data_IF_384691716797
#
_entry.id   IF_384691716797
#
_cell.length_a   1.000
_cell.length_b   1.000
_cell.length_c   1.000
_cell.angle_alpha   90.00
_cell.angle_beta   90.00
_cell.angle_gamma   90.00
#
_symmetry.space_group_name_H-M   'P 1'
#
loop_
_entity.id
_entity.type
_entity.pdbx_description
1 polymer ?
#
# COMPACT_ATOMS: atom_id res chain seq x y z
N UNK A 1 0.52 -29.63 9.40
CA UNK A 1 1.97 -28.52 9.11
C UNK A 1 1.49 -27.33 8.08
N UNK A 2 1.25 -26.37 8.49
CA UNK A 2 1.02 -25.44 8.43
C UNK A 2 2.85 -24.29 8.53
N UNK A 3 3.02 -24.98 7.39
CA UNK A 3 4.68 -23.84 6.92
C UNK A 3 4.11 -22.80 6.81
N UNK A 4 4.22 -21.66 7.75
CA UNK A 4 4.51 -20.24 7.99
C UNK A 4 5.03 -19.83 6.83
N UNK A 5 4.50 -18.90 5.84
CA UNK A 5 5.55 -18.61 4.20
C UNK A 5 5.66 -17.26 5.17
N UNK A 6 7.00 -16.89 5.52
CA UNK A 6 7.47 -16.64 6.70
C UNK A 6 8.33 -15.11 5.68
N UNK A 7 7.92 -14.64 4.71
CA UNK A 7 9.30 -14.18 4.18
C UNK A 7 9.13 -12.16 3.29
N UNK A 8 7.67 -11.92 3.98
CA UNK A 8 7.65 -10.86 3.08
C UNK A 8 6.57 -9.81 4.08
N UNK A 9 6.59 -9.71 5.36
CA UNK A 9 5.92 -9.06 5.84
C UNK A 9 6.54 -7.81 6.51
N UNK A 10 7.78 -7.94 6.48
CA UNK A 10 9.37 -6.65 6.64
C UNK A 10 9.19 -5.75 5.34
N UNK A 11 8.54 -5.69 4.51
CA UNK A 11 8.39 -5.08 3.36
C UNK A 11 8.87 -3.34 3.74
N UNK A 12 9.43 -2.51 3.68
CA UNK A 12 9.51 -1.30 3.51
C UNK A 12 9.18 -0.48 2.42
N UNK A 13 8.93 0.64 2.09
CA UNK A 13 8.45 1.22 0.92
C UNK A 13 8.86 3.07 1.23
N UNK A 14 9.52 3.49 0.01
CA UNK A 14 9.59 5.23 -0.22
C UNK A 14 8.51 5.37 -0.40
N UNK A 15 7.67 6.57 -0.47
CA UNK A 15 6.52 7.38 -0.84
C UNK A 15 7.21 8.59 -1.61
N UNK A 16 7.62 8.09 -3.32
CA UNK A 16 8.46 9.16 -4.16
C UNK A 16 7.58 10.43 -4.45
N UNK A 17 6.35 10.38 -4.04
CA UNK A 17 5.09 11.33 -4.38
C UNK A 17 4.96 12.64 -2.75
N UNK A 18 6.07 12.82 -2.01
CA UNK A 18 6.05 13.16 -0.94
C UNK A 18 5.26 14.65 -0.96
N UNK A 19 5.53 15.33 -2.33
CA UNK A 19 4.47 16.80 -2.46
C UNK A 19 3.21 16.73 -3.35
N UNK A 20 2.75 17.07 -2.44
CA UNK A 20 1.00 17.14 -2.96
C UNK A 20 0.23 15.61 -2.66
N UNK A 21 -1.25 16.09 -2.63
CA UNK A 21 -2.29 14.67 -2.48
C UNK A 21 -1.86 14.17 -4.20
N UNK A 22 -1.60 12.77 -4.04
CA UNK A 22 -1.18 12.42 -5.29
C UNK A 22 -2.96 12.84 -6.01
N UNK A 23 -2.57 13.19 -7.50
CA UNK A 23 -4.21 13.88 -7.81
C UNK A 23 -5.05 12.37 -8.31
N UNK A 24 -5.01 11.45 -7.25
CA UNK A 24 -5.64 10.43 -7.05
C UNK A 24 -6.97 10.10 -7.82
N UNK A 25 -7.80 10.95 -7.88
CA UNK A 25 -9.21 11.38 -9.24
C UNK A 25 -8.68 11.10 -10.79
N UNK A 26 -7.55 12.52 -10.44
CA UNK A 26 -7.15 12.90 -12.39
C UNK A 26 -6.64 11.67 -12.77
N UNK A 27 -5.73 10.88 -12.30
CA UNK A 27 -4.92 9.87 -13.08
C UNK A 27 -5.34 8.61 -12.72
N UNK A 28 -7.16 8.39 -12.60
CA UNK A 28 -7.44 7.14 -12.62
C UNK A 28 -7.19 6.09 -11.62
N UNK A 29 -6.45 6.50 -10.48
CA UNK A 29 -6.14 5.30 -9.33
C UNK A 29 -7.18 5.15 -8.57
N UNK A 30 -7.97 5.30 -8.67
CA UNK A 30 -9.57 5.03 -7.62
C UNK A 30 -10.10 4.08 -8.70
N UNK A 31 -10.11 4.07 -9.98
CA UNK A 31 -10.69 3.51 -11.33
C UNK A 31 -10.10 2.18 -11.33
N UNK A 32 -8.65 2.55 -10.85
CA UNK A 32 -7.54 1.42 -11.14
C UNK A 32 -7.96 0.14 -10.07
N UNK A 33 -8.05 0.86 -8.77
CA UNK A 33 -8.38 0.17 -7.41
C UNK A 33 -9.87 -0.48 -7.25
N UNK A 34 -10.99 0.47 -7.63
CA UNK A 34 -12.25 0.63 -7.56
C UNK A 34 -13.21 -0.25 -8.33
N UNK A 35 -12.44 -1.19 -8.99
CA UNK A 35 -13.59 -2.17 -10.26
C UNK A 35 -14.06 -3.29 -9.38
N UNK A 36 -13.79 -2.82 -7.98
CA UNK A 36 -14.63 -4.68 -7.45
C UNK A 36 -15.25 -3.68 -5.63
N UNK A 37 -15.97 -4.60 -5.18
CA UNK A 37 -16.93 -4.25 -4.18
C UNK A 37 -15.77 -3.83 -2.77
N UNK A 38 -15.08 -4.11 -2.84
CA UNK A 38 -13.69 -3.74 -1.50
C UNK A 38 -13.14 -1.92 -1.85
N UNK A 39 -13.50 -1.50 -3.03
CA UNK A 39 -12.82 -0.20 -3.36
C UNK A 39 -12.32 0.78 -2.02
N UNK A 40 -13.71 0.84 -1.03
CA UNK A 40 -13.07 1.78 0.17
C UNK A 40 -12.19 1.12 1.02
N UNK A 41 -11.91 -0.25 1.02
CA UNK A 41 -10.26 -0.92 2.03
C UNK A 41 -9.51 -0.48 1.42
N UNK A 42 -9.47 -0.80 -0.20
CA UNK A 42 -8.28 -0.27 -0.64
C UNK A 42 -7.97 1.15 -0.87
N UNK A 43 -8.99 1.69 -1.00
CA UNK A 43 -8.81 3.38 -1.01
C UNK A 43 -7.98 3.78 0.35
N UNK A 44 -8.45 3.15 1.52
CA UNK A 44 -7.62 3.42 3.21
C UNK A 44 -6.50 2.96 2.74
N UNK A 45 -6.35 1.48 2.48
CA UNK A 45 -4.96 1.16 2.42
C UNK A 45 -3.99 2.41 1.58
N UNK A 46 -4.42 2.46 0.67
CA UNK A 46 -3.44 3.00 -0.07
C UNK A 46 -3.10 4.57 0.71
N UNK A 47 -4.14 5.59 1.44
CA UNK A 47 -3.58 6.36 2.27
C UNK A 47 -2.65 5.81 3.25
N UNK A 48 -3.13 5.07 3.45
CA UNK A 48 -2.18 4.14 5.07
C UNK A 48 -1.01 3.98 4.41
N UNK A 49 -0.44 3.31 3.26
CA UNK A 49 0.34 3.12 2.68
C UNK A 49 1.67 4.14 2.16
N UNK A 50 0.76 5.02 1.44
CA UNK A 50 1.82 6.64 0.92
C UNK A 50 1.88 7.29 2.43
N UNK A 51 1.10 7.32 3.75
CA UNK A 51 1.57 8.06 4.58
C UNK A 51 2.67 7.71 5.86
N UNK A 52 2.74 6.53 5.48
CA UNK A 52 3.75 5.19 6.51
C UNK A 52 4.99 5.24 5.39
N UNK A 53 5.02 5.11 4.74
CA UNK A 53 6.03 4.68 2.95
C UNK A 53 7.29 5.32 3.54
N UNK A 54 7.86 5.94 4.57
CA UNK A 54 9.42 6.69 5.15
C UNK A 54 10.44 5.34 4.90
N UNK A 55 10.35 4.40 4.66
CA UNK A 55 11.26 3.33 4.72
C UNK A 55 11.60 2.86 5.68
N UNK A 56 10.88 3.75 6.93
CA UNK A 56 10.86 2.97 8.31
C UNK A 56 9.76 1.99 8.71
N UNK A 57 8.52 2.21 8.27
CA UNK A 57 7.79 1.00 8.65
C UNK A 57 7.50 0.11 7.25
N UNK A 58 6.92 -0.75 8.21
CA UNK A 58 6.92 -2.10 7.09
C UNK A 58 5.01 -2.12 6.91
N UNK A 59 4.74 -2.92 5.97
CA UNK A 59 3.79 -3.22 5.96
C UNK A 59 2.95 -3.52 6.87
N UNK A 60 3.83 -4.84 7.34
CA UNK A 60 2.93 -5.53 8.60
C UNK A 60 2.88 -4.06 10.13
N UNK A 61 3.47 -2.94 10.12
CA UNK A 61 3.30 -1.85 11.22
C UNK A 61 2.33 -1.62 10.44
N UNK A 62 2.09 -1.42 9.57
CA UNK A 62 0.80 -0.17 8.58
C UNK A 62 -0.84 -1.58 8.79
N UNK A 63 -0.77 -2.58 9.08
CA UNK A 63 -1.57 -3.77 9.20
C UNK A 63 -2.08 -3.26 10.33
N UNK A 64 -1.06 -3.44 11.22
CA UNK A 64 -1.72 -3.33 12.54
C UNK A 64 -1.75 -1.93 13.16
N UNK A 65 -1.47 -0.80 12.45
CA UNK A 65 -2.25 0.39 13.33
C UNK A 65 -3.83 0.53 12.52
N UNK A 66 -3.66 0.04 10.96
CA UNK A 66 -5.05 0.32 10.44
C UNK A 66 -6.31 -0.37 10.49
N UNK A 67 -5.82 -2.22 10.89
CA UNK A 67 -6.72 -3.06 10.88
C UNK A 67 -6.86 -3.28 9.18
N UNK A 68 -6.00 -3.06 8.97
CA UNK A 68 -6.38 -3.13 7.14
C UNK A 68 -5.62 -4.67 6.99
N UNK A 69 -6.19 -6.00 6.09
CA UNK A 69 -5.18 -7.05 6.09
C UNK A 69 -4.28 -6.99 5.12
N UNK A 70 -2.86 -7.63 5.93
CA UNK A 70 -1.85 -7.59 5.10
C UNK A 70 -1.90 -8.14 3.69
N UNK A 71 -3.01 -8.88 3.02
CA UNK A 71 -3.14 -8.95 1.57
C UNK A 71 -3.70 -7.82 0.81
N UNK A 72 -4.46 -7.45 1.38
CA UNK A 72 -4.93 -6.07 0.95
C UNK A 72 -3.70 -4.75 0.70
N UNK A 73 -3.09 -4.70 1.62
CA UNK A 73 -1.94 -3.72 1.84
C UNK A 73 -0.61 -4.38 0.42
N UNK A 74 -0.21 -5.55 0.38
CA UNK A 74 0.60 -5.87 -0.95
C UNK A 74 0.29 -5.79 -2.22
N UNK A 75 -1.28 -5.66 -2.44
CA UNK A 75 -1.97 -5.57 -3.33
C UNK A 75 -1.87 -4.01 -3.86
N UNK A 76 -2.05 -3.41 -2.83
CA UNK A 76 -2.12 -2.33 -2.86
C UNK A 76 -0.96 -1.65 -3.30
N UNK A 77 0.30 -2.37 -2.37
CA UNK A 77 1.65 -1.57 -2.50
C UNK A 77 2.20 -1.74 -3.92
N UNK A 78 1.64 -3.30 -4.66
CA UNK A 78 2.33 -3.52 -5.39
C UNK A 78 1.61 -2.28 -7.34
N UNK A 79 0.67 -2.10 -7.02
CA UNK A 79 -0.22 -1.13 -7.59
C UNK A 79 0.74 0.41 -7.90
N UNK A 80 0.54 0.85 -6.18
CA UNK A 80 1.20 2.25 -6.38
C UNK A 80 2.84 1.99 -6.65
N UNK A 81 4.02 1.24 -6.60
CA UNK A 81 5.10 0.80 -7.27
C UNK A 81 4.83 0.83 -8.55
N UNK A 82 3.75 -0.06 -9.95
CA UNK A 82 4.23 -0.14 -11.22
C UNK A 82 3.74 1.61 -11.31
N UNK A 83 2.52 1.90 -10.51
CA UNK A 83 2.50 3.48 -11.12
C UNK A 83 3.76 4.71 -10.46
N UNK A 84 4.99 4.22 -10.37
CA UNK A 84 6.22 4.79 -9.66
C UNK A 84 5.80 6.17 -8.33
N UNK A 85 4.85 5.35 -7.68
CA UNK A 85 4.62 6.14 -6.33
C UNK A 85 5.21 6.09 -5.49
N UNK A 86 5.74 4.07 -5.18
CA UNK A 86 6.23 3.67 -4.23
C UNK A 86 7.64 2.82 -5.29
N UNK A 87 8.79 3.33 -3.80
CA UNK A 87 9.80 2.46 -4.05
C UNK A 87 10.24 1.40 -3.32
N UNK A 88 10.09 -0.22 -3.06
CA UNK A 88 10.90 -0.60 -1.94
C UNK A 88 12.30 -0.60 -2.03
N UNK A 89 12.26 -0.85 -0.51
CA UNK A 89 13.59 -0.61 -0.31
C UNK A 89 14.41 -1.86 0.58
N UNK A 90 13.42 -2.29 1.07
CA UNK A 90 14.14 -3.90 2.24
C UNK A 90 12.68 -4.78 1.60
#
# INVERSE_FOLDING_TARGET
LSVIQHWDCNQTYLNLSPMGEPQLGKRGLYQAIGGQSDSHEQQMAMLWILNQSDGKHTLLDVARKSGIPLFTLHKVAGILQEKKLLQRIH
#
